data_IF_165695078744
#
_entry.id   IF_165695078744
#
_cell.length_a   1.000
_cell.length_b   1.000
_cell.length_c   1.000
_cell.angle_alpha   90.00
_cell.angle_beta   90.00
_cell.angle_gamma   90.00
#
_symmetry.space_group_name_H-M   'P 1'
#
loop_
_entity.id
_entity.type
_entity.pdbx_description
1 polymer ?
2 non-polymer ?
3 non-polymer ?
4 water ?
#
# COMPACT_ATOMS: atom_id res chain seq x y z
N UNK A 7 -5.40 -21.03 -5.39
CA UNK A 7 -5.45 -21.62 -4.05
C UNK A 7 -5.08 -23.09 -4.11
N UNK A 8 -5.26 -23.69 -5.28
CA UNK A 8 -4.94 -25.10 -5.47
C UNK A 8 -3.45 -25.35 -5.61
N UNK A 9 -2.67 -24.28 -5.77
CA UNK A 9 -1.22 -24.40 -5.91
C UNK A 9 -0.53 -24.36 -4.55
N UNK A 10 -1.33 -24.27 -3.50
CA UNK A 10 -0.82 -24.24 -2.14
C UNK A 10 -0.56 -25.67 -1.73
N UNK A 11 0.62 -25.93 -1.18
CA UNK A 11 0.94 -27.26 -0.70
C UNK A 11 0.25 -27.36 0.65
N UNK A 12 0.23 -26.23 1.37
CA UNK A 12 -0.41 -26.12 2.66
C UNK A 12 -0.39 -24.69 3.18
N UNK A 13 -1.35 -24.40 4.06
CA UNK A 13 -1.48 -23.08 4.65
C UNK A 13 -0.73 -23.09 5.96
N UNK A 14 0.04 -22.03 6.21
CA UNK A 14 0.79 -21.92 7.44
C UNK A 14 -0.01 -21.07 8.43
N UNK A 15 -0.63 -20.01 7.93
CA UNK A 15 -1.44 -19.11 8.77
C UNK A 15 -2.62 -18.63 7.98
N UNK A 16 -3.79 -18.66 8.60
CA UNK A 16 -5.02 -18.20 7.95
C UNK A 16 -5.24 -16.72 8.25
N UNK A 17 -6.24 -16.12 7.62
CA UNK A 17 -6.51 -14.70 7.82
C UNK A 17 -6.76 -14.34 9.28
N UNK A 18 -7.36 -15.27 10.04
CA UNK A 18 -7.62 -15.03 11.45
C UNK A 18 -6.31 -14.92 12.24
N UNK A 19 -5.36 -15.79 11.93
CA UNK A 19 -4.06 -15.78 12.61
C UNK A 19 -3.32 -14.49 12.30
N UNK A 20 -3.33 -14.11 11.02
CA UNK A 20 -2.66 -12.91 10.53
C UNK A 20 -3.22 -11.67 11.22
N UNK A 21 -4.54 -11.52 11.19
CA UNK A 21 -5.18 -10.36 11.78
C UNK A 21 -4.98 -10.24 13.29
N UNK A 22 -4.92 -11.37 13.98
CA UNK A 22 -4.69 -11.38 15.41
C UNK A 22 -3.25 -10.88 15.66
N UNK A 23 -2.30 -11.40 14.89
CA UNK A 23 -0.90 -10.99 15.04
C UNK A 23 -0.71 -9.50 14.77
N UNK A 24 -1.36 -9.01 13.73
CA UNK A 24 -1.27 -7.60 13.38
C UNK A 24 -1.79 -6.72 14.52
N UNK A 25 -2.87 -7.12 15.17
CA UNK A 25 -3.40 -6.34 16.28
C UNK A 25 -2.38 -6.34 17.41
N UNK A 26 -1.73 -7.47 17.62
CA UNK A 26 -0.71 -7.60 18.67
C UNK A 26 0.49 -6.70 18.37
N UNK A 27 0.94 -6.72 17.12
CA UNK A 27 2.07 -5.89 16.69
C UNK A 27 1.73 -4.41 16.81
N UNK A 28 0.54 -4.03 16.35
CA UNK A 28 0.11 -2.64 16.41
C UNK A 28 0.13 -2.12 17.84
N UNK A 29 -0.27 -2.97 18.79
CA UNK A 29 -0.27 -2.60 20.20
C UNK A 29 1.16 -2.38 20.66
N UNK A 30 2.05 -3.26 20.23
CA UNK A 30 3.44 -3.18 20.59
C UNK A 30 4.10 -1.93 20.00
N UNK A 31 3.80 -1.64 18.74
CA UNK A 31 4.33 -0.47 18.06
C UNK A 31 3.88 0.83 18.72
N UNK A 32 2.59 0.90 19.08
CA UNK A 32 2.02 2.08 19.72
C UNK A 32 2.78 2.46 21.00
N UNK A 33 3.16 1.45 21.76
CA UNK A 33 3.91 1.60 22.99
C UNK A 33 5.11 2.53 22.76
N UNK A 34 5.88 2.22 21.72
CA UNK A 34 7.09 2.98 21.40
C UNK A 34 6.93 4.20 20.51
N UNK A 35 6.08 4.10 19.50
CA UNK A 35 5.91 5.17 18.52
C UNK A 35 4.82 6.22 18.67
N UNK A 36 3.94 6.03 19.64
CA UNK A 36 2.82 6.94 19.83
C UNK A 36 3.12 8.44 19.81
N UNK A 37 4.14 8.86 20.56
CA UNK A 37 4.46 10.28 20.61
C UNK A 37 5.70 10.63 19.81
N UNK A 38 6.09 9.75 18.90
CA UNK A 38 7.30 9.97 18.12
C UNK A 38 7.19 10.50 16.70
N UNK A 39 5.98 10.61 16.17
CA UNK A 39 5.77 11.08 14.79
C UNK A 39 6.81 10.42 13.88
N UNK A 40 6.82 9.08 13.85
CA UNK A 40 7.79 8.34 13.04
C UNK A 40 7.52 8.29 11.55
N UNK A 41 8.58 7.98 10.81
CA UNK A 41 8.48 7.80 9.37
C UNK A 41 8.39 6.26 9.26
N UNK A 42 7.27 5.77 8.78
CA UNK A 42 7.04 4.33 8.63
C UNK A 42 7.31 4.00 7.18
N UNK A 43 8.39 3.29 6.93
CA UNK A 43 8.77 2.93 5.58
C UNK A 43 8.25 1.58 5.15
N UNK A 44 7.56 1.55 4.02
CA UNK A 44 7.06 0.30 3.48
C UNK A 44 7.97 -0.10 2.31
N UNK A 45 8.52 -1.30 2.37
CA UNK A 45 9.35 -1.79 1.29
C UNK A 45 8.40 -2.47 0.30
N UNK A 46 8.10 -1.78 -0.79
CA UNK A 46 7.16 -2.28 -1.80
C UNK A 46 7.79 -3.41 -2.61
N UNK A 47 6.98 -4.34 -3.13
CA UNK A 47 5.52 -4.36 -3.01
C UNK A 47 5.00 -5.31 -1.93
N UNK A 48 5.64 -6.48 -1.83
CA UNK A 48 5.20 -7.50 -0.88
C UNK A 48 4.72 -7.10 0.49
N UNK A 49 5.39 -6.15 1.11
CA UNK A 49 5.03 -5.69 2.45
C UNK A 49 3.80 -4.78 2.50
N UNK A 50 3.30 -4.34 1.35
CA UNK A 50 2.18 -3.42 1.32
C UNK A 50 0.88 -3.87 2.00
N UNK A 51 0.55 -5.15 1.90
CA UNK A 51 -0.67 -5.65 2.53
C UNK A 51 -0.52 -5.54 4.03
N UNK A 52 0.58 -6.10 4.53
CA UNK A 52 0.94 -6.08 5.94
C UNK A 52 0.99 -4.64 6.45
N UNK A 53 1.61 -3.77 5.66
CA UNK A 53 1.79 -2.35 5.98
C UNK A 53 0.46 -1.61 6.16
N UNK A 54 -0.42 -1.70 5.17
CA UNK A 54 -1.70 -1.02 5.28
C UNK A 54 -2.56 -1.59 6.41
N UNK A 55 -2.48 -2.90 6.64
CA UNK A 55 -3.26 -3.51 7.72
C UNK A 55 -2.80 -3.00 9.09
N UNK A 56 -1.49 -2.81 9.23
CA UNK A 56 -0.90 -2.29 10.46
C UNK A 56 -1.38 -0.85 10.67
N UNK A 57 -1.24 -0.03 9.63
CA UNK A 57 -1.63 1.37 9.70
C UNK A 57 -3.10 1.58 10.07
N UNK A 58 -3.94 0.61 9.76
CA UNK A 58 -5.36 0.70 10.10
C UNK A 58 -5.56 0.58 11.61
N UNK A 59 -4.51 0.15 12.31
CA UNK A 59 -4.56 -0.01 13.75
C UNK A 59 -3.71 1.00 14.50
N UNK A 60 -3.07 1.90 13.78
CA UNK A 60 -2.22 2.89 14.43
C UNK A 60 -2.96 4.20 14.57
N UNK A 61 -3.36 4.49 15.80
CA UNK A 61 -4.13 5.67 16.13
C UNK A 61 -3.30 6.88 16.56
N UNK A 62 -2.28 7.22 15.79
CA UNK A 62 -1.42 8.37 16.11
C UNK A 62 -0.81 8.96 14.84
N UNK A 63 -0.26 10.16 14.95
CA UNK A 63 0.36 10.83 13.82
C UNK A 63 1.63 10.10 13.41
N UNK A 64 1.75 9.80 12.13
CA UNK A 64 2.91 9.10 11.57
C UNK A 64 3.03 9.52 10.12
N UNK A 65 4.22 9.40 9.55
CA UNK A 65 4.44 9.82 8.17
C UNK A 65 4.83 8.62 7.31
N UNK A 66 3.96 8.22 6.38
CA UNK A 66 4.33 7.07 5.54
C UNK A 66 5.36 7.45 4.47
N UNK A 67 6.17 6.48 4.10
CA UNK A 67 7.14 6.65 3.03
C UNK A 67 7.35 5.28 2.43
N UNK A 68 7.86 5.25 1.20
CA UNK A 68 8.03 4.00 0.48
C UNK A 68 9.36 3.88 -0.19
N UNK A 69 9.84 2.66 -0.32
CA UNK A 69 11.10 2.42 -0.97
C UNK A 69 11.00 1.16 -1.86
N UNK A 70 11.64 1.22 -3.01
CA UNK A 70 11.68 0.11 -3.95
C UNK A 70 13.17 -0.15 -4.16
N UNK A 71 13.63 -1.33 -3.77
CA UNK A 71 15.03 -1.69 -3.90
C UNK A 71 15.19 -3.19 -4.07
N UNK A 72 16.41 -3.65 -4.34
CA UNK A 72 16.68 -5.07 -4.49
C UNK A 72 18.16 -5.33 -4.36
N UNK A 73 18.52 -6.48 -3.79
CA UNK A 73 19.92 -6.83 -3.61
C UNK A 73 20.34 -7.92 -4.60
N UNK A 83 23.06 -3.24 -3.80
CA UNK A 83 21.67 -2.90 -3.48
C UNK A 83 21.24 -1.76 -4.39
N UNK A 84 20.27 -2.03 -5.26
CA UNK A 84 19.78 -1.00 -6.16
C UNK A 84 18.50 -0.42 -5.59
N UNK A 85 18.44 0.90 -5.51
CA UNK A 85 17.25 1.56 -5.01
C UNK A 85 16.60 2.25 -6.22
N UNK A 86 15.48 1.69 -6.67
CA UNK A 86 14.74 2.23 -7.81
C UNK A 86 13.90 3.44 -7.41
N UNK A 87 13.43 3.45 -6.17
CA UNK A 87 12.64 4.55 -5.68
C UNK A 87 13.07 4.78 -4.24
N UNK A 88 13.74 5.91 -4.03
CA UNK A 88 14.23 6.27 -2.71
C UNK A 88 13.17 7.06 -1.94
N UNK A 89 13.42 7.28 -0.65
CA UNK A 89 12.50 8.01 0.21
C UNK A 89 12.30 9.45 -0.22
N UNK A 90 11.12 9.98 0.09
CA UNK A 90 10.80 11.37 -0.21
C UNK A 90 11.17 12.19 1.01
N UNK A 91 11.07 11.56 2.18
CA UNK A 91 11.36 12.18 3.47
C UNK A 91 12.82 12.21 3.87
N UNK A 92 13.26 13.34 4.43
CA UNK A 92 14.61 13.45 4.93
C UNK A 92 14.44 12.86 6.33
N UNK A 93 15.09 11.72 6.58
CA UNK A 93 14.95 11.05 7.88
C UNK A 93 15.95 11.45 8.97
N UNK A 94 16.76 12.47 8.70
CA UNK A 94 17.72 12.93 9.70
C UNK A 94 16.97 13.38 10.95
N UNK A 95 17.33 12.80 12.09
CA UNK A 95 16.70 13.15 13.35
C UNK A 95 15.29 12.61 13.57
N UNK A 96 14.79 11.79 12.65
CA UNK A 96 13.45 11.23 12.77
C UNK A 96 13.50 9.80 13.29
N UNK A 97 12.42 9.34 13.91
CA UNK A 97 12.34 7.96 14.39
C UNK A 97 11.80 7.19 13.20
N UNK A 98 12.55 6.19 12.75
CA UNK A 98 12.21 5.42 11.56
C UNK A 98 11.96 3.95 11.80
N UNK A 99 10.90 3.44 11.20
CA UNK A 99 10.57 2.01 11.26
C UNK A 99 10.53 1.48 9.83
N UNK A 100 11.21 0.37 9.59
CA UNK A 100 11.21 -0.25 8.27
C UNK A 100 10.26 -1.43 8.32
N UNK A 101 9.27 -1.43 7.44
CA UNK A 101 8.28 -2.50 7.37
C UNK A 101 8.56 -3.36 6.16
N UNK A 102 8.96 -4.60 6.43
CA UNK A 102 9.33 -5.56 5.39
C UNK A 102 8.42 -6.80 5.41
N UNK A 103 8.41 -7.53 4.29
CA UNK A 103 7.59 -8.73 4.19
C UNK A 103 8.25 -10.00 4.77
N UNK A 104 9.46 -10.31 4.32
CA UNK A 104 10.15 -11.50 4.82
C UNK A 104 11.66 -11.32 4.72
N UNK A 105 12.36 -11.81 5.73
CA UNK A 105 13.82 -11.75 5.77
C UNK A 105 14.31 -13.18 5.58
N UNK A 106 15.05 -13.39 4.50
CA UNK A 106 15.59 -14.70 4.17
C UNK A 106 17.05 -14.80 4.65
N UNK A 107 18.01 -14.48 3.78
CA UNK A 107 19.41 -14.56 4.19
C UNK A 107 19.84 -13.32 4.97
N UNK A 108 19.02 -12.27 4.87
CA UNK A 108 19.32 -11.04 5.57
C UNK A 108 20.10 -10.02 4.74
N UNK A 109 20.52 -10.41 3.54
CA UNK A 109 21.29 -9.49 2.68
C UNK A 109 20.58 -8.18 2.36
N UNK A 110 19.34 -8.26 1.87
CA UNK A 110 18.57 -7.07 1.52
C UNK A 110 18.43 -6.09 2.68
N UNK A 111 17.97 -6.56 3.83
CA UNK A 111 17.79 -5.71 4.99
C UNK A 111 19.12 -5.19 5.54
N UNK A 112 20.16 -6.02 5.50
CA UNK A 112 21.46 -5.59 6.00
C UNK A 112 21.96 -4.38 5.20
N UNK A 113 21.78 -4.43 3.88
CA UNK A 113 22.22 -3.34 3.02
C UNK A 113 21.31 -2.12 3.16
N UNK A 114 20.01 -2.35 3.32
CA UNK A 114 19.04 -1.29 3.48
C UNK A 114 19.33 -0.53 4.79
N UNK A 115 19.57 -1.28 5.86
CA UNK A 115 19.86 -0.65 7.15
C UNK A 115 21.14 0.18 7.13
N UNK A 116 22.18 -0.31 6.44
CA UNK A 116 23.44 0.43 6.35
C UNK A 116 23.18 1.72 5.60
N UNK A 117 22.38 1.66 4.53
CA UNK A 117 22.07 2.86 3.76
C UNK A 117 21.32 3.87 4.62
N UNK A 118 20.28 3.40 5.32
CA UNK A 118 19.46 4.29 6.16
C UNK A 118 20.19 4.87 7.37
N UNK A 119 21.07 4.09 7.99
CA UNK A 119 21.79 4.57 9.17
C UNK A 119 22.69 5.77 8.84
N UNK A 120 23.17 5.83 7.60
CA UNK A 120 24.04 6.94 7.14
C UNK A 120 23.30 8.27 7.06
N UNK A 121 21.97 8.20 6.98
CA UNK A 121 21.15 9.41 6.90
C UNK A 121 20.89 10.05 8.26
N UNK A 122 21.44 9.45 9.30
CA UNK A 122 21.36 9.94 10.66
C UNK A 122 19.97 10.01 11.32
N UNK A 123 19.23 8.89 11.32
CA UNK A 123 17.90 8.89 11.95
C UNK A 123 18.05 8.92 13.48
N UNK A 124 17.03 9.36 14.20
CA UNK A 124 17.09 9.37 15.67
C UNK A 124 17.10 7.93 16.15
N UNK A 125 16.32 7.08 15.48
CA UNK A 125 16.27 5.68 15.83
C UNK A 125 15.88 4.94 14.57
N UNK A 126 16.24 3.67 14.49
CA UNK A 126 15.97 2.88 13.32
C UNK A 126 15.69 1.44 13.77
N UNK A 127 14.47 0.98 13.49
CA UNK A 127 14.04 -0.37 13.85
C UNK A 127 13.41 -1.08 12.67
N UNK A 128 13.32 -2.39 12.78
CA UNK A 128 12.78 -3.23 11.72
C UNK A 128 11.59 -4.02 12.19
N UNK A 129 10.55 -4.04 11.35
CA UNK A 129 9.33 -4.80 11.59
C UNK A 129 9.10 -5.67 10.36
N UNK A 130 9.18 -6.98 10.51
CA UNK A 130 8.98 -7.87 9.38
C UNK A 130 7.78 -8.79 9.62
N UNK A 131 7.02 -9.06 8.56
CA UNK A 131 5.87 -9.93 8.69
C UNK A 131 6.38 -11.33 8.98
N UNK A 132 7.39 -11.76 8.22
CA UNK A 132 7.96 -13.10 8.40
C UNK A 132 9.46 -13.13 8.47
N UNK A 133 9.97 -14.13 9.17
CA UNK A 133 11.40 -14.35 9.25
C UNK A 133 11.55 -15.83 8.85
N UNK A 134 12.20 -16.08 7.71
CA UNK A 134 12.41 -17.44 7.25
C UNK A 134 13.51 -18.10 8.07
N UNK A 135 13.19 -19.22 8.70
CA UNK A 135 14.17 -19.93 9.51
C UNK A 135 15.09 -20.77 8.63
N UNK A 136 16.27 -20.24 8.33
CA UNK A 136 17.26 -20.92 7.52
C UNK A 136 18.50 -21.23 8.36
N UNK A 137 18.35 -21.10 9.67
CA UNK A 137 19.48 -21.35 10.55
C UNK A 137 20.25 -20.06 10.71
N UNK A 138 21.58 -20.17 10.76
CA UNK A 138 22.41 -18.97 10.90
C UNK A 138 22.33 -18.20 9.60
N UNK A 139 21.97 -16.92 9.70
CA UNK A 139 21.86 -16.09 8.51
C UNK A 139 23.22 -15.54 8.11
N UNK A 140 23.36 -15.18 6.85
CA UNK A 140 24.60 -14.64 6.32
C UNK A 140 24.88 -13.29 6.97
N UNK A 141 23.82 -12.58 7.35
CA UNK A 141 23.96 -11.28 7.99
C UNK A 141 23.10 -11.20 9.24
N UNK A 142 23.72 -10.71 10.32
CA UNK A 142 23.05 -10.58 11.61
C UNK A 142 22.18 -9.33 11.67
N UNK A 143 21.00 -9.42 11.07
CA UNK A 143 20.04 -8.30 11.04
C UNK A 143 19.18 -8.26 12.30
N UNK A 144 19.22 -7.16 13.06
CA UNK A 144 18.41 -7.05 14.27
C UNK A 144 16.96 -6.85 13.88
N UNK A 145 16.11 -7.77 14.33
CA UNK A 145 14.67 -7.71 14.02
C UNK A 145 13.94 -7.36 15.30
N UNK A 146 13.40 -6.14 15.37
CA UNK A 146 12.72 -5.70 16.57
C UNK A 146 11.30 -6.19 16.71
N UNK A 147 10.59 -6.32 15.60
CA UNK A 147 9.20 -6.79 15.64
C UNK A 147 9.10 -7.79 14.51
N UNK A 148 8.51 -8.94 14.79
CA UNK A 148 8.37 -9.99 13.79
C UNK A 148 7.03 -10.69 13.95
N UNK A 149 6.29 -10.80 12.85
CA UNK A 149 4.99 -11.45 12.90
C UNK A 149 5.08 -12.95 13.14
N UNK A 150 5.74 -13.67 12.23
CA UNK A 150 5.85 -15.13 12.31
C UNK A 150 7.20 -15.65 11.83
N UNK A 151 7.62 -16.78 12.38
CA UNK A 151 8.84 -17.42 11.93
C UNK A 151 8.32 -18.51 11.00
N UNK A 152 8.81 -18.47 9.77
CA UNK A 152 8.36 -19.36 8.72
C UNK A 152 9.43 -20.41 8.37
N UNK A 153 9.01 -21.56 7.86
CA UNK A 153 9.98 -22.60 7.50
C UNK A 153 10.65 -22.27 6.18
N UNK A 154 11.77 -22.94 5.93
CA UNK A 154 12.55 -22.73 4.73
C UNK A 154 11.93 -23.27 3.44
N UNK A 155 10.83 -22.63 3.01
CA UNK A 155 10.13 -23.01 1.79
C UNK A 155 9.75 -21.71 1.09
N UNK A 156 9.27 -21.79 -0.15
CA UNK A 156 8.87 -20.58 -0.86
C UNK A 156 7.49 -20.20 -0.40
N UNK A 157 7.42 -19.08 0.31
CA UNK A 157 6.19 -18.56 0.86
C UNK A 157 5.37 -17.79 -0.16
N UNK A 158 4.07 -18.01 -0.12
CA UNK A 158 3.14 -17.40 -1.05
C UNK A 158 1.88 -16.88 -0.30
N UNK A 159 1.25 -15.84 -0.84
CA UNK A 159 0.03 -15.30 -0.23
C UNK A 159 0.17 -14.03 0.61
N UNK A 160 -0.94 -13.34 0.77
CA UNK A 160 -1.00 -12.10 1.56
C UNK A 160 0.14 -11.15 1.21
N UNK A 161 0.24 -10.82 -0.07
CA UNK A 161 1.30 -9.94 -0.52
C UNK A 161 2.46 -10.67 -1.17
N UNK A 162 2.74 -11.89 -0.73
CA UNK A 162 3.84 -12.69 -1.30
C UNK A 162 3.39 -13.27 -2.64
N UNK A 163 4.15 -12.98 -3.70
CA UNK A 163 3.80 -13.47 -5.03
C UNK A 163 4.86 -14.41 -5.60
N UNK A 164 4.50 -15.05 -6.71
CA UNK A 164 5.39 -15.91 -7.47
C UNK A 164 4.99 -15.61 -8.91
N UNK A 165 5.88 -14.97 -9.66
CA UNK A 165 5.60 -14.62 -11.06
C UNK A 165 4.37 -13.74 -11.17
N UNK A 166 4.25 -12.79 -10.25
CA UNK A 166 3.13 -11.85 -10.21
C UNK A 166 1.77 -12.48 -9.92
N UNK A 167 1.80 -13.64 -9.27
CA UNK A 167 0.57 -14.33 -8.89
C UNK A 167 0.57 -14.65 -7.39
N UNK A 168 -0.62 -14.93 -6.85
CA UNK A 168 -0.84 -15.33 -5.46
C UNK A 168 -0.86 -14.27 -4.35
N UNK A 169 -0.67 -12.99 -4.69
CA UNK A 169 -0.68 -11.91 -3.69
C UNK A 169 -2.00 -11.81 -2.96
N UNK A 170 -3.08 -12.02 -3.71
CA UNK A 170 -4.44 -11.91 -3.21
C UNK A 170 -4.90 -12.98 -2.21
N UNK A 171 -4.18 -14.10 -2.13
CA UNK A 171 -4.55 -15.16 -1.19
C UNK A 171 -4.65 -14.60 0.22
N UNK A 172 -5.72 -14.93 0.93
CA UNK A 172 -5.93 -14.45 2.30
C UNK A 172 -5.13 -15.20 3.37
N UNK A 173 -4.18 -16.02 2.93
CA UNK A 173 -3.37 -16.81 3.85
C UNK A 173 -1.90 -16.76 3.45
N UNK A 174 -1.05 -17.24 4.35
CA UNK A 174 0.38 -17.32 4.07
C UNK A 174 0.56 -18.84 3.94
N UNK A 175 1.11 -19.28 2.81
CA UNK A 175 1.28 -20.71 2.61
C UNK A 175 2.49 -21.04 1.79
N UNK A 176 2.72 -22.34 1.59
CA UNK A 176 3.85 -22.86 0.84
C UNK A 176 3.46 -23.15 -0.60
N UNK A 177 4.27 -22.67 -1.53
CA UNK A 177 4.03 -22.87 -2.96
C UNK A 177 4.40 -24.34 -3.26
N UNK A 178 3.52 -25.07 -3.93
CA UNK A 178 3.78 -26.46 -4.28
C UNK A 178 5.05 -26.56 -5.10
N UNK A 179 5.73 -27.70 -5.00
CA UNK A 179 6.96 -27.92 -5.75
C UNK A 179 6.66 -28.00 -7.24
N UNK B 7 -12.45 11.09 16.36
CA UNK B 7 -13.88 10.94 16.08
C UNK B 7 -14.63 12.23 16.40
N UNK B 8 -14.12 12.99 17.35
CA UNK B 8 -14.75 14.24 17.73
C UNK B 8 -14.51 15.30 16.67
N UNK B 9 -13.41 15.18 15.95
CA UNK B 9 -13.07 16.14 14.89
C UNK B 9 -13.86 15.86 13.62
N UNK B 10 -14.50 14.69 13.59
CA UNK B 10 -15.30 14.28 12.45
C UNK B 10 -16.68 14.95 12.52
N UNK B 11 -17.09 15.60 11.44
CA UNK B 11 -18.39 16.25 11.38
C UNK B 11 -19.46 15.17 11.23
N UNK B 12 -19.31 14.33 10.21
CA UNK B 12 -20.25 13.25 9.96
C UNK B 12 -19.61 12.21 9.06
N UNK B 13 -20.17 11.01 9.07
CA UNK B 13 -19.69 9.87 8.28
C UNK B 13 -20.43 9.83 6.93
N UNK B 14 -19.69 9.68 5.84
CA UNK B 14 -20.31 9.58 4.52
C UNK B 14 -20.53 8.10 4.22
N UNK B 15 -19.51 7.28 4.47
CA UNK B 15 -19.63 5.84 4.23
C UNK B 15 -18.92 5.06 5.31
N UNK B 16 -19.56 4.01 5.81
CA UNK B 16 -18.98 3.18 6.87
C UNK B 16 -18.12 2.06 6.25
N UNK B 17 -17.45 1.28 7.10
CA UNK B 17 -16.58 0.22 6.60
C UNK B 17 -17.32 -0.80 5.77
N UNK B 18 -18.57 -1.09 6.15
CA UNK B 18 -19.39 -2.06 5.43
C UNK B 18 -19.66 -1.54 4.04
N UNK B 19 -19.92 -0.23 3.95
CA UNK B 19 -20.17 0.41 2.67
C UNK B 19 -18.93 0.27 1.79
N UNK B 20 -17.78 0.60 2.36
CA UNK B 20 -16.50 0.55 1.68
C UNK B 20 -16.14 -0.84 1.14
N UNK B 21 -16.19 -1.85 1.99
CA UNK B 21 -15.86 -3.21 1.56
C UNK B 21 -16.80 -3.75 0.50
N UNK B 22 -18.08 -3.41 0.60
CA UNK B 22 -19.07 -3.85 -0.37
C UNK B 22 -18.75 -3.20 -1.73
N UNK B 23 -18.45 -1.90 -1.71
CA UNK B 23 -18.12 -1.20 -2.95
C UNK B 23 -16.82 -1.71 -3.59
N UNK B 24 -15.82 -2.00 -2.77
CA UNK B 24 -14.54 -2.52 -3.25
C UNK B 24 -14.71 -3.88 -3.94
N UNK B 25 -15.57 -4.73 -3.38
CA UNK B 25 -15.84 -6.04 -3.95
C UNK B 25 -16.53 -5.88 -5.29
N UNK B 26 -17.46 -4.93 -5.38
CA UNK B 26 -18.18 -4.67 -6.61
C UNK B 26 -17.22 -4.20 -7.70
N UNK B 27 -16.33 -3.27 -7.34
CA UNK B 27 -15.34 -2.74 -8.27
C UNK B 27 -14.39 -3.85 -8.75
N UNK B 28 -13.99 -4.72 -7.83
CA UNK B 28 -13.09 -5.83 -8.15
C UNK B 28 -13.71 -6.74 -9.19
N UNK B 29 -15.00 -7.02 -9.03
CA UNK B 29 -15.71 -7.89 -9.98
C UNK B 29 -15.75 -7.24 -11.34
N UNK B 30 -15.98 -5.93 -11.36
CA UNK B 30 -16.03 -5.20 -12.62
C UNK B 30 -14.68 -5.20 -13.31
N UNK B 31 -13.62 -4.97 -12.54
CA UNK B 31 -12.26 -4.96 -13.08
C UNK B 31 -11.87 -6.35 -13.60
N UNK B 32 -12.25 -7.39 -12.87
CA UNK B 32 -11.93 -8.76 -13.25
C UNK B 32 -12.50 -9.09 -14.64
N UNK B 33 -13.70 -8.59 -14.89
CA UNK B 33 -14.39 -8.81 -16.15
C UNK B 33 -13.55 -8.34 -17.35
N UNK B 34 -12.88 -7.20 -17.21
CA UNK B 34 -12.07 -6.65 -18.28
C UNK B 34 -10.59 -7.05 -18.27
N UNK B 35 -9.99 -7.08 -17.09
CA UNK B 35 -8.55 -7.36 -16.96
C UNK B 35 -8.04 -8.76 -16.69
N UNK B 36 -8.92 -9.66 -16.29
CA UNK B 36 -8.51 -11.03 -15.95
C UNK B 36 -7.50 -11.67 -16.89
N UNK B 37 -7.74 -11.53 -18.18
CA UNK B 37 -6.94 -12.10 -19.24
C UNK B 37 -5.85 -11.18 -19.79
N UNK B 38 -5.72 -9.98 -19.23
CA UNK B 38 -4.78 -9.02 -19.79
C UNK B 38 -3.43 -8.74 -19.14
N UNK B 39 -3.13 -9.37 -18.00
CA UNK B 39 -1.86 -9.13 -17.30
C UNK B 39 -1.56 -7.62 -17.31
N UNK B 40 -2.50 -6.83 -16.77
CA UNK B 40 -2.35 -5.37 -16.72
C UNK B 40 -1.29 -4.85 -15.78
N UNK B 41 -0.88 -3.61 -16.03
CA UNK B 41 0.06 -2.94 -15.16
C UNK B 41 -0.92 -2.09 -14.31
N UNK B 42 -0.98 -2.37 -13.02
CA UNK B 42 -1.87 -1.65 -12.11
C UNK B 42 -1.06 -0.59 -11.40
N UNK B 43 -1.17 0.65 -11.86
CA UNK B 43 -0.40 1.76 -11.30
C UNK B 43 -1.04 2.39 -10.08
N UNK B 44 -0.31 2.43 -8.98
CA UNK B 44 -0.80 3.04 -7.76
C UNK B 44 -0.21 4.43 -7.65
N UNK B 45 -1.05 5.46 -7.53
CA UNK B 45 -0.55 6.82 -7.39
C UNK B 45 -0.21 7.08 -5.92
N UNK B 46 1.08 7.06 -5.59
CA UNK B 46 1.51 7.29 -4.21
C UNK B 46 1.33 8.76 -3.85
N UNK B 47 1.09 9.06 -2.58
CA UNK B 47 1.00 8.07 -1.51
C UNK B 47 -0.45 7.83 -1.12
N UNK B 48 -1.34 8.70 -1.59
CA UNK B 48 -2.75 8.60 -1.25
C UNK B 48 -3.56 7.36 -1.59
N UNK B 49 -3.35 6.78 -2.77
CA UNK B 49 -4.13 5.62 -3.18
C UNK B 49 -3.83 4.25 -2.54
N UNK B 50 -2.76 4.17 -1.73
CA UNK B 50 -2.34 2.90 -1.11
C UNK B 50 -3.38 2.01 -0.39
N UNK B 51 -4.22 2.60 0.47
CA UNK B 51 -5.23 1.84 1.21
C UNK B 51 -6.20 1.16 0.23
N UNK B 52 -6.71 1.97 -0.70
CA UNK B 52 -7.64 1.55 -1.73
C UNK B 52 -7.02 0.50 -2.64
N UNK B 53 -5.80 0.79 -3.07
CA UNK B 53 -5.04 -0.07 -3.95
C UNK B 53 -4.88 -1.49 -3.41
N UNK B 54 -4.40 -1.61 -2.17
CA UNK B 54 -4.20 -2.93 -1.56
C UNK B 54 -5.51 -3.65 -1.31
N UNK B 55 -6.55 -2.91 -0.94
CA UNK B 55 -7.86 -3.52 -0.71
C UNK B 55 -8.43 -4.06 -2.01
N UNK B 56 -8.11 -3.41 -3.12
CA UNK B 56 -8.56 -3.88 -4.42
C UNK B 56 -7.77 -5.14 -4.78
N UNK B 57 -6.45 -5.08 -4.62
CA UNK B 57 -5.58 -6.21 -4.94
C UNK B 57 -5.92 -7.47 -4.15
N UNK B 58 -6.59 -7.30 -3.01
CA UNK B 58 -6.98 -8.45 -2.20
C UNK B 58 -8.12 -9.23 -2.87
N UNK B 59 -8.73 -8.65 -3.90
CA UNK B 59 -9.84 -9.31 -4.59
C UNK B 59 -9.57 -9.63 -6.04
N UNK B 60 -8.37 -9.32 -6.52
CA UNK B 60 -8.02 -9.60 -7.91
C UNK B 60 -7.28 -10.93 -8.00
N UNK B 61 -8.02 -11.96 -8.39
CA UNK B 61 -7.50 -13.32 -8.49
C UNK B 61 -6.90 -13.64 -9.87
N UNK B 62 -5.93 -12.84 -10.30
CA UNK B 62 -5.27 -13.04 -11.57
C UNK B 62 -3.92 -12.36 -11.61
N UNK B 63 -3.09 -12.74 -12.58
CA UNK B 63 -1.76 -12.18 -12.74
C UNK B 63 -1.83 -10.70 -13.14
N UNK B 64 -1.09 -9.87 -12.43
CA UNK B 64 -1.04 -8.43 -12.71
C UNK B 64 0.31 -7.91 -12.25
N UNK B 65 0.74 -6.80 -12.82
CA UNK B 65 2.03 -6.21 -12.49
C UNK B 65 1.89 -4.84 -11.83
N UNK B 66 2.23 -4.76 -10.53
CA UNK B 66 2.13 -3.49 -9.82
C UNK B 66 3.22 -2.51 -10.27
N UNK B 67 2.92 -1.22 -10.16
CA UNK B 67 3.90 -0.18 -10.48
C UNK B 67 3.43 1.03 -9.68
N UNK B 68 4.31 1.98 -9.48
CA UNK B 68 3.99 3.13 -8.67
C UNK B 68 4.47 4.40 -9.33
N UNK B 69 3.77 5.49 -9.06
CA UNK B 69 4.15 6.77 -9.64
C UNK B 69 3.92 7.87 -8.61
N UNK B 70 4.74 8.90 -8.69
CA UNK B 70 4.62 10.04 -7.81
C UNK B 70 4.74 11.27 -8.70
N UNK B 71 3.66 12.04 -8.78
CA UNK B 71 3.59 13.24 -9.61
C UNK B 71 2.77 14.33 -8.92
N UNK B 85 7.32 14.33 -13.41
CA UNK B 85 7.15 13.21 -12.50
C UNK B 85 8.38 13.03 -11.59
N UNK B 86 8.13 12.89 -10.29
CA UNK B 86 9.21 12.68 -9.34
C UNK B 86 9.76 11.27 -9.54
N UNK B 87 8.86 10.30 -9.44
CA UNK B 87 9.19 8.89 -9.61
C UNK B 87 8.39 8.36 -10.80
N UNK B 88 9.09 7.92 -11.84
CA UNK B 88 8.47 7.41 -13.04
C UNK B 88 8.18 5.91 -12.88
N UNK B 89 7.59 5.31 -13.91
CA UNK B 89 7.25 3.90 -13.91
C UNK B 89 8.45 3.00 -14.21
N UNK B 90 8.55 1.89 -13.50
CA UNK B 90 9.64 0.94 -13.71
C UNK B 90 9.32 0.03 -14.90
N UNK B 91 8.06 -0.05 -15.28
CA UNK B 91 7.64 -0.89 -16.39
C UNK B 91 7.48 -0.09 -17.67
N UNK B 92 7.86 -0.67 -18.79
CA UNK B 92 7.66 0.03 -20.06
C UNK B 92 6.20 -0.35 -20.34
N UNK B 93 5.32 0.64 -20.38
CA UNK B 93 3.91 0.36 -20.59
C UNK B 93 3.44 0.26 -22.05
N UNK B 94 4.38 0.37 -22.99
CA UNK B 94 4.04 0.28 -24.41
C UNK B 94 3.40 -1.07 -24.75
N UNK B 95 2.19 -1.02 -25.31
CA UNK B 95 1.49 -2.23 -25.67
C UNK B 95 0.88 -2.95 -24.48
N UNK B 96 0.96 -2.34 -23.30
CA UNK B 96 0.39 -2.95 -22.11
C UNK B 96 -0.99 -2.39 -21.77
N UNK B 97 -1.79 -3.18 -21.07
CA UNK B 97 -3.10 -2.73 -20.63
C UNK B 97 -2.81 -2.09 -19.28
N UNK B 98 -3.09 -0.81 -19.17
CA UNK B 98 -2.77 -0.08 -17.96
C UNK B 98 -3.97 0.49 -17.21
N UNK B 99 -3.93 0.35 -15.89
CA UNK B 99 -4.97 0.88 -15.02
C UNK B 99 -4.31 1.79 -14.00
N UNK B 100 -4.80 3.03 -13.91
CA UNK B 100 -4.28 4.00 -12.96
C UNK B 100 -5.24 4.00 -11.77
N UNK B 101 -4.73 3.75 -10.58
CA UNK B 101 -5.54 3.73 -9.38
C UNK B 101 -5.26 4.99 -8.57
N UNK B 102 -6.33 5.74 -8.32
CA UNK B 102 -6.26 7.01 -7.61
C UNK B 102 -7.20 7.05 -6.40
N UNK B 103 -6.88 7.90 -5.42
CA UNK B 103 -7.70 8.04 -4.23
C UNK B 103 -8.89 8.99 -4.43
N UNK B 104 -8.66 10.14 -5.05
CA UNK B 104 -9.73 11.10 -5.25
C UNK B 104 -9.40 12.05 -6.40
N UNK B 105 -10.43 12.45 -7.14
CA UNK B 105 -10.26 13.39 -8.25
C UNK B 105 -11.07 14.64 -7.88
N UNK B 106 -10.41 15.80 -7.88
CA UNK B 106 -11.07 17.04 -7.52
C UNK B 106 -11.34 17.85 -8.78
N UNK B 107 -10.37 18.66 -9.19
CA UNK B 107 -10.56 19.48 -10.39
C UNK B 107 -10.23 18.65 -11.63
N UNK B 108 -9.38 17.65 -11.43
CA UNK B 108 -8.99 16.78 -12.53
C UNK B 108 -7.66 17.18 -13.15
N UNK B 109 -7.00 18.20 -12.61
CA UNK B 109 -5.75 18.65 -13.17
C UNK B 109 -4.65 17.60 -13.18
N UNK B 110 -4.39 16.98 -12.04
CA UNK B 110 -3.33 15.97 -11.96
C UNK B 110 -3.60 14.79 -12.90
N UNK B 111 -4.83 14.26 -12.87
CA UNK B 111 -5.18 13.13 -13.72
C UNK B 111 -5.09 13.49 -15.19
N UNK B 112 -5.54 14.69 -15.53
CA UNK B 112 -5.51 15.18 -16.91
C UNK B 112 -4.10 15.16 -17.47
N UNK B 113 -3.15 15.65 -16.68
CA UNK B 113 -1.76 15.69 -17.12
C UNK B 113 -1.14 14.30 -17.06
N UNK B 114 -1.59 13.49 -16.11
CA UNK B 114 -1.08 12.13 -15.95
C UNK B 114 -1.42 11.31 -17.17
N UNK B 115 -2.70 11.33 -17.54
CA UNK B 115 -3.17 10.59 -18.69
C UNK B 115 -2.53 11.04 -19.99
N UNK B 116 -2.33 12.35 -20.15
CA UNK B 116 -1.71 12.89 -21.36
C UNK B 116 -0.29 12.34 -21.47
N UNK B 117 0.44 12.37 -20.37
CA UNK B 117 1.80 11.88 -20.33
C UNK B 117 1.82 10.39 -20.68
N UNK B 118 1.10 9.59 -19.90
CA UNK B 118 1.03 8.15 -20.10
C UNK B 118 0.53 7.73 -21.49
N UNK B 119 -0.40 8.49 -22.07
CA UNK B 119 -0.93 8.12 -23.38
C UNK B 119 0.16 8.16 -24.46
N UNK B 120 1.13 9.07 -24.31
CA UNK B 120 2.22 9.18 -25.29
C UNK B 120 3.14 7.97 -25.30
N UNK B 121 3.06 7.15 -24.25
CA UNK B 121 3.90 5.95 -24.14
C UNK B 121 3.32 4.77 -24.92
N UNK B 122 2.19 5.01 -25.59
CA UNK B 122 1.53 4.00 -26.42
C UNK B 122 1.04 2.72 -25.73
N UNK B 123 0.28 2.84 -24.64
CA UNK B 123 -0.21 1.62 -23.99
C UNK B 123 -1.35 1.01 -24.82
N UNK B 124 -1.61 -0.29 -24.65
CA UNK B 124 -2.68 -0.96 -25.38
C UNK B 124 -4.04 -0.37 -24.98
N UNK B 125 -4.17 -0.01 -23.71
CA UNK B 125 -5.39 0.62 -23.20
C UNK B 125 -4.99 1.34 -21.93
N UNK B 126 -5.77 2.35 -21.57
CA UNK B 126 -5.49 3.16 -20.39
C UNK B 126 -6.80 3.54 -19.76
N UNK B 127 -6.99 3.15 -18.50
CA UNK B 127 -8.22 3.45 -17.78
C UNK B 127 -7.92 3.96 -16.38
N UNK B 128 -8.89 4.65 -15.80
CA UNK B 128 -8.77 5.23 -14.47
C UNK B 128 -9.77 4.62 -13.48
N UNK B 129 -9.30 4.34 -12.28
CA UNK B 129 -10.14 3.80 -11.23
C UNK B 129 -9.84 4.66 -9.99
N UNK B 130 -10.86 5.38 -9.50
CA UNK B 130 -10.69 6.24 -8.34
C UNK B 130 -11.66 5.83 -7.22
N UNK B 131 -11.20 5.92 -5.97
CA UNK B 131 -12.06 5.59 -4.84
C UNK B 131 -13.16 6.64 -4.75
N UNK B 132 -12.76 7.90 -4.82
CA UNK B 132 -13.71 9.01 -4.74
C UNK B 132 -13.60 10.01 -5.87
N UNK B 133 -14.75 10.59 -6.18
CA UNK B 133 -14.87 11.63 -7.19
C UNK B 133 -15.54 12.78 -6.42
N UNK B 134 -14.84 13.89 -6.27
CA UNK B 134 -15.37 15.02 -5.53
C UNK B 134 -16.38 15.82 -6.37
N UNK B 135 -17.62 15.89 -5.89
CA UNK B 135 -18.67 16.60 -6.60
C UNK B 135 -18.51 18.12 -6.55
N UNK B 136 -17.77 18.67 -7.49
CA UNK B 136 -17.57 20.11 -7.56
C UNK B 136 -18.38 20.61 -8.76
N UNK B 137 -19.30 19.78 -9.23
CA UNK B 137 -20.10 20.16 -10.38
C UNK B 137 -19.34 19.85 -11.66
N UNK B 138 -19.18 20.85 -12.51
CA UNK B 138 -18.45 20.66 -13.77
C UNK B 138 -16.97 20.82 -13.48
N UNK B 139 -16.19 19.77 -13.71
CA UNK B 139 -14.77 19.82 -13.48
C UNK B 139 -14.07 20.63 -14.56
N UNK B 140 -12.92 21.19 -14.21
CA UNK B 140 -12.15 22.02 -15.13
C UNK B 140 -11.58 21.20 -16.28
N UNK B 141 -11.24 19.94 -16.00
CA UNK B 141 -10.66 19.07 -17.01
C UNK B 141 -11.53 17.85 -17.25
N UNK B 142 -11.77 17.57 -18.53
CA UNK B 142 -12.61 16.46 -18.95
C UNK B 142 -11.91 15.10 -18.84
N UNK B 143 -11.78 14.61 -17.61
CA UNK B 143 -11.12 13.34 -17.36
C UNK B 143 -12.09 12.15 -17.33
N UNK B 144 -11.89 11.16 -18.22
CA UNK B 144 -12.79 10.01 -18.23
C UNK B 144 -12.44 9.15 -17.02
N UNK B 145 -13.45 8.84 -16.21
CA UNK B 145 -13.27 8.01 -15.02
C UNK B 145 -14.04 6.74 -15.32
N UNK B 146 -13.33 5.66 -15.55
CA UNK B 146 -13.96 4.39 -15.90
C UNK B 146 -14.57 3.64 -14.74
N UNK B 147 -13.91 3.72 -13.59
CA UNK B 147 -14.38 3.03 -12.40
C UNK B 147 -14.30 4.04 -11.26
N UNK B 148 -15.39 4.18 -10.51
CA UNK B 148 -15.45 5.13 -9.42
C UNK B 148 -16.19 4.52 -8.25
N UNK B 149 -15.54 4.52 -7.09
CA UNK B 149 -16.14 3.96 -5.90
C UNK B 149 -17.29 4.78 -5.35
N UNK B 150 -17.06 6.07 -5.09
CA UNK B 150 -18.09 6.94 -4.52
C UNK B 150 -17.98 8.37 -5.02
N UNK B 151 -19.11 9.06 -5.01
CA UNK B 151 -19.12 10.47 -5.36
C UNK B 151 -19.25 11.13 -3.99
N UNK B 152 -18.34 12.04 -3.66
CA UNK B 152 -18.37 12.69 -2.36
C UNK B 152 -18.62 14.20 -2.41
N UNK B 153 -19.02 14.76 -1.28
CA UNK B 153 -19.30 16.18 -1.16
C UNK B 153 -18.03 16.99 -1.27
N UNK B 154 -18.16 18.23 -1.71
CA UNK B 154 -17.00 19.09 -1.83
C UNK B 154 -16.65 19.62 -0.44
N UNK B 155 -16.08 18.74 0.38
CA UNK B 155 -15.69 19.08 1.75
C UNK B 155 -14.34 18.40 1.99
N UNK B 156 -13.73 18.67 3.14
CA UNK B 156 -12.45 18.02 3.47
C UNK B 156 -12.74 16.58 3.87
N UNK B 157 -12.38 15.65 2.99
CA UNK B 157 -12.59 14.23 3.21
C UNK B 157 -11.53 13.68 4.14
N UNK B 158 -11.95 12.83 5.06
CA UNK B 158 -11.05 12.26 6.04
C UNK B 158 -11.40 10.79 6.31
N UNK B 159 -10.38 10.00 6.67
CA UNK B 159 -10.59 8.59 6.96
C UNK B 159 -10.22 7.66 5.81
N UNK B 160 -10.07 6.37 6.13
CA UNK B 160 -9.73 5.33 5.16
C UNK B 160 -8.64 5.75 4.20
N UNK B 161 -7.48 6.14 4.74
CA UNK B 161 -6.39 6.57 3.88
C UNK B 161 -6.29 8.08 3.73
N UNK B 162 -7.41 8.79 3.84
CA UNK B 162 -7.38 10.24 3.73
C UNK B 162 -6.93 10.81 5.07
N UNK B 163 -5.97 11.73 5.04
CA UNK B 163 -5.45 12.29 6.27
C UNK B 163 -5.50 13.81 6.33
N UNK B 164 -5.23 14.33 7.52
CA UNK B 164 -5.11 15.76 7.76
C UNK B 164 -3.95 15.81 8.72
N UNK B 165 -2.85 16.43 8.29
CA UNK B 165 -1.65 16.53 9.10
C UNK B 165 -1.21 15.15 9.58
N UNK B 166 -1.20 14.19 8.66
CA UNK B 166 -0.77 12.82 8.95
C UNK B 166 -1.57 12.16 10.07
N UNK B 167 -2.83 12.57 10.21
CA UNK B 167 -3.71 12.02 11.22
C UNK B 167 -4.99 11.58 10.50
N UNK B 168 -5.78 10.72 11.16
CA UNK B 168 -7.07 10.23 10.66
C UNK B 168 -7.11 9.10 9.63
N UNK B 169 -5.97 8.77 9.00
CA UNK B 169 -5.90 7.70 8.00
C UNK B 169 -6.46 6.35 8.48
N UNK B 170 -6.38 6.11 9.79
CA UNK B 170 -6.83 4.86 10.38
C UNK B 170 -8.34 4.70 10.59
N UNK B 171 -9.09 5.80 10.50
CA UNK B 171 -10.54 5.74 10.69
C UNK B 171 -11.13 4.82 9.64
N UNK B 172 -11.94 3.82 10.07
CA UNK B 172 -12.55 2.86 9.14
C UNK B 172 -13.77 3.39 8.41
N UNK B 173 -13.82 4.72 8.25
CA UNK B 173 -14.91 5.36 7.53
C UNK B 173 -14.36 6.42 6.58
N UNK B 174 -15.25 6.92 5.74
CA UNK B 174 -14.88 8.01 4.88
C UNK B 174 -15.84 9.11 5.37
N UNK B 175 -15.28 10.14 6.00
CA UNK B 175 -16.11 11.19 6.57
C UNK B 175 -15.65 12.59 6.23
N UNK B 176 -16.23 13.55 6.94
CA UNK B 176 -15.95 14.98 6.74
C UNK B 176 -15.28 15.56 7.98
N UNK B 177 -14.23 16.33 7.78
CA UNK B 177 -13.52 16.96 8.89
C UNK B 177 -14.27 18.27 9.22
N UNK B 178 -14.43 18.58 10.50
CA UNK B 178 -15.09 19.83 10.91
C UNK B 178 -14.23 21.01 10.48
N UNK B 179 -14.85 22.04 9.91
CA UNK B 179 -14.09 23.21 9.47
C UNK B 179 -13.25 23.80 10.58
N UNK B 180 -13.80 23.84 11.79
CA UNK B 180 -13.13 24.40 12.95
C UNK B 180 -11.78 23.75 13.22
N UNK B 181 -11.59 22.53 12.73
CA UNK B 181 -10.35 21.82 12.94
C UNK B 181 -9.18 22.33 12.09
N UNK B 182 -9.46 22.73 10.85
CA UNK B 182 -8.42 23.19 9.96
C UNK B 182 -8.43 24.66 9.59
N UNK B 183 -9.50 25.38 9.93
CA UNK B 183 -9.60 26.79 9.61
C UNK B 183 -9.39 27.65 10.86
#
# INVERSE_FOLDING_TARGET
MTETPMMDDLERVLYNQDDIQKRIRELAAELTEFYEDKNPVMICVLTGAVFFYTDLLKHLDFQLEPDYIICSSYSGTKSTGNLTISKDLKTNIEGRHVLVVEDIIDTGLTMYQLLNNLQMRKPASLKVCTLCDKDIGKKAYDVPIDYCGFVVENRYIIGYGFDFHNKYRNLPVIGILKESVYT
MTETPMMDDLERVLYNQDDIQKRIRELAAELTEFYEDKNPVMICVLTGAVFFYTDLLKHLDFQLEPDYIICSSYSGTKSTGNLTISKDLKTNIEGRHVLVVEDIIDTGLTMYQLLNNLQMRKPASLKVCTLCDKDIGKKAYDVPIDYCGFVVENRYIIGYGFDFHNKYRNLPVIGILKESVYT
#
